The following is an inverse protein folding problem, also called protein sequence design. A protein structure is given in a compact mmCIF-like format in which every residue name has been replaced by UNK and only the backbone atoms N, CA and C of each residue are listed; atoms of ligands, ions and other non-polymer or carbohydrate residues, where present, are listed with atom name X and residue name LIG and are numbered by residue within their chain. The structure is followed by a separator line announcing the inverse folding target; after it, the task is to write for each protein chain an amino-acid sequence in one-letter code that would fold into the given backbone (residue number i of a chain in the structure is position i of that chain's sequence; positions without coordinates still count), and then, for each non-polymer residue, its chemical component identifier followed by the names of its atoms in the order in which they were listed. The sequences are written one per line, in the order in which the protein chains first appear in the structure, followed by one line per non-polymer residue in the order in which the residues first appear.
data_IF_365412473205
#
_entry.id   IF_365412473205
#
_cell.length_a   1.000
_cell.length_b   1.000
_cell.length_c   1.000
_cell.angle_alpha   90.00
_cell.angle_beta   90.00
_cell.angle_gamma   90.00
#
_symmetry.space_group_name_H-M   'P 1'
#
loop_
_entity.id
_entity.type
_entity.pdbx_description
1 polymer ?
#
# COMPACT_ATOMS: atom_id res chain seq x y z
N UNK A 1 -16.67 23.46 6.77
CA UNK A 1 -16.62 22.57 7.52
C UNK A 1 -16.61 23.70 8.35
N UNK A 2 -17.13 23.12 10.07
CA UNK A 2 -16.72 23.57 10.55
C UNK A 2 -15.78 23.21 11.41
N UNK A 3 -15.23 24.27 12.33
CA UNK A 3 -13.85 24.68 12.88
C UNK A 3 -13.03 24.02 13.75
N UNK A 4 -13.16 22.59 13.61
CA UNK A 4 -12.35 21.57 15.00
C UNK A 4 -12.23 20.35 14.51
N UNK A 5 -12.51 19.64 12.73
CA UNK A 5 -12.05 18.46 12.64
C UNK A 5 -11.16 18.36 11.98
N UNK A 6 -9.74 18.49 11.97
CA UNK A 6 -9.02 18.13 11.12
C UNK A 6 -9.18 17.05 10.19
N UNK A 7 -9.18 17.05 8.84
CA UNK A 7 -9.16 16.30 7.61
C UNK A 7 -7.81 15.25 7.47
N UNK A 8 -6.94 16.29 7.36
CA UNK A 8 -5.52 16.38 6.78
C UNK A 8 -4.83 16.43 7.21
N UNK A 9 -3.95 15.95 7.74
CA UNK A 9 -2.11 16.17 8.27
C UNK A 9 -1.13 16.03 7.76
N UNK A 10 -0.23 16.80 7.12
CA UNK A 10 0.81 16.04 6.33
C UNK A 10 2.63 16.77 7.31
N UNK A 11 3.07 15.45 7.45
CA UNK A 11 4.71 16.02 8.13
C UNK A 11 5.59 14.79 8.26
N UNK A 12 6.13 15.30 8.42
CA UNK A 12 7.34 14.64 8.74
C UNK A 12 8.15 13.77 10.25
N UNK A 13 8.16 13.03 10.80
CA UNK A 13 8.19 12.44 12.05
C UNK A 13 9.34 11.82 12.04
N UNK A 14 10.38 11.99 12.83
CA UNK A 14 11.63 11.61 13.59
C UNK A 14 11.70 10.29 13.67
N UNK A 15 13.08 9.21 13.83
CA UNK A 15 12.94 8.02 14.34
C UNK A 15 12.64 7.67 15.59
N UNK A 16 12.63 8.83 16.49
CA UNK A 16 12.54 9.27 18.06
C UNK A 16 10.74 9.43 18.38
N UNK A 17 9.81 9.41 16.98
CA UNK A 17 8.67 9.52 17.43
C UNK A 17 8.40 11.14 17.64
N UNK A 18 9.21 11.78 17.30
CA UNK A 18 8.89 13.00 17.61
C UNK A 18 8.60 14.23 16.04
N UNK A 19 7.60 15.03 15.94
CA UNK A 19 8.12 15.79 14.52
C UNK A 19 9.12 16.62 14.56
N UNK A 20 9.63 16.12 13.18
CA UNK A 20 11.10 17.19 13.18
C UNK A 20 10.39 18.47 12.00
N UNK A 21 9.30 18.95 11.66
CA UNK A 21 8.96 20.04 10.96
C UNK A 21 7.21 20.03 11.91
N UNK A 22 6.92 21.68 11.87
CA UNK A 22 5.54 21.52 12.63
C UNK A 22 4.07 20.64 11.37
N UNK A 23 3.63 20.06 11.48
CA UNK A 23 2.73 19.09 10.41
C UNK A 23 1.69 21.26 9.63
N UNK A 24 1.47 20.64 8.68
CA UNK A 24 0.80 21.23 7.88
C UNK A 24 -1.13 20.46 7.76
N UNK A 25 -1.82 21.12 8.41
CA UNK A 25 -2.75 20.51 8.66
C UNK A 25 -3.82 21.81 7.80
N UNK A 26 -4.95 21.05 7.69
CA UNK A 26 -5.81 21.23 6.52
C UNK A 26 -5.75 22.16 5.26
N UNK A 27 -4.30 22.50 4.91
CA UNK A 27 -4.09 23.87 4.33
C UNK A 27 -3.06 23.29 3.34
N UNK A 28 -3.35 23.82 1.96
CA UNK A 28 -2.54 23.56 0.81
C UNK A 28 -1.10 23.77 0.85
N UNK A 29 -0.08 22.60 0.45
CA UNK A 29 1.46 23.17 0.81
C UNK A 29 2.15 22.26 0.67
N UNK A 30 3.54 21.94 1.11
CA UNK A 30 4.75 21.48 0.63
C UNK A 30 5.46 21.28 1.65
N UNK A 31 5.36 20.03 2.78
CA UNK A 31 6.44 19.81 3.99
C UNK A 31 7.85 19.58 3.52
N UNK A 32 8.76 20.30 3.88
CA UNK A 32 10.14 19.52 3.63
C UNK A 32 10.41 19.24 4.98
N UNK A 33 11.25 18.67 5.27
CA UNK A 33 12.42 18.54 6.13
C UNK A 33 14.17 17.38 5.85
N UNK A 34 15.30 17.90 6.27
CA UNK A 34 16.40 17.09 6.15
C UNK A 34 15.97 15.90 7.18
N UNK A 35 16.35 14.89 6.51
CA UNK A 35 16.55 13.52 7.00
C UNK A 35 18.19 13.10 7.48
N UNK A 36 18.51 12.95 8.54
CA UNK A 36 19.68 12.39 8.71
C UNK A 36 19.84 10.60 9.33
N UNK A 37 20.39 9.92 8.26
CA UNK A 37 20.34 8.30 8.48
C UNK A 37 21.06 7.81 9.07
N UNK A 38 21.65 8.69 9.83
CA UNK A 38 22.61 8.37 11.26
C UNK A 38 21.81 8.33 12.13
N UNK A 39 20.93 8.83 12.95
CA UNK A 39 19.90 8.82 13.56
C UNK A 39 19.19 7.54 13.78
N UNK A 40 18.85 6.56 12.62
CA UNK A 40 18.19 5.51 12.62
C UNK A 40 18.92 4.41 13.38
N UNK A 41 20.62 4.40 13.73
CA UNK A 41 21.03 3.40 14.43
C UNK A 41 21.11 3.35 15.27
N UNK A 42 20.92 4.25 16.71
CA UNK A 42 20.30 4.10 17.69
C UNK A 42 19.05 3.32 18.16
N UNK A 43 17.96 4.11 17.43
CA UNK A 43 16.63 3.06 17.24
C UNK A 43 16.61 1.15 16.97
N UNK A 44 17.89 1.15 15.98
CA UNK A 44 17.71 -0.35 15.61
C UNK A 44 18.37 -0.86 16.63
N UNK A 45 19.34 -0.15 17.22
CA UNK A 45 20.46 -1.21 18.02
C UNK A 45 19.55 -1.44 19.16
N UNK A 46 18.01 -0.59 20.08
CA UNK A 46 17.64 -1.12 20.92
C UNK A 46 16.29 -1.49 20.55
N UNK A 47 15.59 -1.72 19.29
CA UNK A 47 14.77 -1.92 18.89
C UNK A 47 15.29 -2.66 17.43
N UNK A 48 15.63 -3.56 17.57
CA UNK A 48 15.66 -4.32 15.71
C UNK A 48 14.09 -5.82 16.10
N UNK A 49 13.44 -5.32 15.63
CA UNK A 49 12.60 -6.11 15.67
C UNK A 49 12.40 -7.33 14.16
N UNK A 50 13.40 -6.73 13.68
CA UNK A 50 13.44 -8.01 11.66
C UNK A 50 14.95 -8.76 12.08
N UNK A 51 15.42 -8.35 13.49
CA UNK A 51 16.90 -9.19 13.48
C UNK A 51 16.57 -9.73 15.40
N UNK A 52 17.46 -9.06 16.14
CA UNK A 52 17.57 -9.90 17.54
C UNK A 52 16.58 -9.92 18.30
N UNK A 53 15.63 -9.34 18.13
CA UNK A 53 14.03 -9.59 18.48
C UNK A 53 13.55 -10.68 18.10
N UNK A 54 13.62 -11.17 17.16
CA UNK A 54 12.87 -12.33 16.76
C UNK A 54 13.12 -13.34 17.65
N UNK A 55 12.06 -14.04 17.80
CA UNK A 55 12.45 -15.79 18.82
C UNK A 55 11.51 -16.44 16.99
N UNK A 56 12.53 -17.04 15.88
CA UNK A 56 12.17 -17.69 15.01
C UNK A 56 11.63 -19.55 15.30
N UNK A 57 12.02 -19.39 16.94
CA UNK A 57 11.31 -20.59 17.13
C UNK A 57 9.97 -20.78 17.79
N UNK A 58 9.35 -19.31 17.88
CA UNK A 58 8.51 -19.36 18.26
C UNK A 58 7.21 -18.63 17.46
N UNK A 59 7.52 -17.75 16.17
CA UNK A 59 6.61 -17.83 15.44
C UNK A 59 7.27 -17.94 14.34
N UNK A 60 6.64 -17.83 12.86
CA UNK A 60 7.11 -17.65 11.20
C UNK A 60 5.61 -17.09 10.85
N UNK A 61 6.36 -15.91 9.73
CA UNK A 61 5.16 -15.23 8.97
C UNK A 61 5.86 -15.28 7.70
N UNK A 62 4.92 -16.37 6.50
CA UNK A 62 4.98 -16.54 5.27
C UNK A 62 4.51 -15.62 4.80
N UNK A 63 4.97 -15.28 3.65
CA UNK A 63 4.56 -13.90 2.56
C UNK A 63 4.37 -14.60 1.18
N UNK A 64 3.09 -15.18 0.82
CA UNK A 64 2.40 -15.28 -0.47
C UNK A 64 2.23 -13.81 -1.83
N UNK A 65 3.66 -13.77 -2.41
CA UNK A 65 3.59 -12.66 -3.41
C UNK A 65 3.21 -12.93 -4.54
N UNK A 66 1.85 -14.39 -4.69
CA UNK A 66 1.52 -14.82 -6.18
C UNK A 66 0.48 -13.53 -6.72
N UNK A 67 0.33 -13.12 -7.60
CA UNK A 67 -0.35 -11.69 -8.32
C UNK A 67 -1.64 -12.87 -8.36
N UNK A 68 -2.84 -11.93 -7.72
CA UNK A 68 -4.35 -12.72 -7.51
C UNK A 68 -5.11 -11.79 -8.52
N UNK A 69 -5.62 -12.61 -9.40
CA UNK A 69 -6.72 -12.29 -10.49
C UNK A 69 -7.61 -11.45 -9.64
N UNK A 70 -8.15 -10.23 -9.90
CA UNK A 70 -9.51 -9.33 -9.59
C UNK A 70 -10.83 -10.90 -9.96
N UNK A 71 -10.74 -11.61 -10.71
CA UNK A 71 -11.70 -12.78 -11.21
C UNK A 71 -11.36 -14.25 -10.98
N UNK A 72 -11.72 -15.30 -9.89
CA UNK A 72 -11.58 -16.54 -10.38
C UNK A 72 -12.77 -17.19 -11.04
N UNK A 73 -12.64 -17.98 -12.10
CA UNK A 73 -13.57 -18.17 -12.21
C UNK A 73 -13.83 -20.04 -11.69
N UNK A 74 -14.83 -19.78 -11.34
CA UNK A 74 -15.14 -21.14 -10.13
C UNK A 74 -16.51 -21.95 -11.09
N UNK A 75 -16.12 -22.91 -11.68
CA UNK A 75 -16.80 -23.89 -12.20
C UNK A 75 -15.96 -24.78 -13.40
N UNK A 76 -16.64 -26.09 -13.10
CA UNK A 76 -15.80 -26.90 -14.06
C UNK A 76 -15.73 -26.71 -15.87
N UNK A 77 -14.35 -26.80 -16.57
CA UNK A 77 -14.65 -26.70 -17.78
C UNK A 77 -15.71 -27.35 -18.58
N UNK A 78 -16.74 -26.52 -18.64
CA UNK A 78 -18.18 -26.94 -19.44
C UNK A 78 -17.16 -25.84 -20.49
N UNK A 79 -17.32 -26.16 -21.69
CA UNK A 79 -16.78 -25.44 -22.91
C UNK A 79 -17.12 -24.32 -23.16
N UNK A 80 -16.93 -23.18 -22.87
CA UNK A 80 -17.08 -21.63 -23.14
C UNK A 80 -16.51 -21.46 -24.68
N UNK A 81 -17.27 -21.30 -25.63
CA UNK A 81 -16.97 -21.25 -26.92
C UNK A 81 -15.54 -20.03 -27.01
N UNK A 82 -15.05 -20.32 -27.69
CA UNK A 82 -13.45 -19.35 -27.23
C UNK A 82 -14.31 -18.46 -28.70
N UNK A 83 -14.16 -17.24 -28.19
CA UNK A 83 -14.36 -15.63 -28.60
C UNK A 83 -15.85 -15.56 -28.82
N UNK A 84 -16.83 -15.22 -27.91
CA UNK A 84 -17.63 -14.42 -28.00
C UNK A 84 -17.23 -12.81 -28.86
N UNK A 85 -17.58 -12.94 -30.13
CA UNK A 85 -17.77 -11.75 -30.74
C UNK A 85 -18.51 -10.38 -30.20
N UNK A 86 -17.70 -9.05 -30.09
CA UNK A 86 -18.54 -7.93 -29.59
C UNK A 86 -19.06 -7.36 -30.98
N UNK A 87 -20.08 -7.18 -31.56
CA UNK A 87 -20.74 -6.96 -32.47
C UNK A 87 -21.25 -5.31 -31.79
N UNK A 88 -20.24 -3.71 -32.20
CA UNK A 88 -20.55 -3.02 -31.65
C UNK A 88 -22.00 -2.52 -32.19
N UNK A 89 -22.61 -1.46 -31.40
CA UNK A 89 -24.14 -1.17 -31.37
C UNK A 89 -25.16 -1.00 -30.72
N UNK A 90 -25.09 -2.32 -29.81
CA UNK A 90 -26.58 -2.58 -28.70
C UNK A 90 -25.43 -2.89 -27.16
N UNK A 91 -26.44 -3.07 -26.06
CA UNK A 91 -25.53 -3.00 -24.50
C UNK A 91 -24.93 -4.11 -24.41
N UNK A 92 -23.66 -4.29 -24.85
CA UNK A 92 -22.77 -5.63 -24.63
C UNK A 92 -21.54 -4.94 -24.84
N UNK A 93 -20.88 -4.10 -23.78
CA UNK A 93 -19.66 -3.43 -23.89
C UNK A 93 -18.47 -4.55 -23.75
N UNK A 94 -17.67 -4.63 -24.30
CA UNK A 94 -16.06 -5.40 -24.31
C UNK A 94 -14.94 -4.62 -24.44
N UNK A 95 -14.46 -4.55 -23.28
CA UNK A 95 -13.45 -3.79 -22.65
C UNK A 95 -11.76 -4.88 -22.92
N UNK A 96 -11.20 -5.09 -23.66
CA UNK A 96 -10.17 -5.97 -24.06
C UNK A 96 -8.99 -5.10 -22.59
N UNK A 97 -8.12 -5.99 -22.01
CA UNK A 97 -7.19 -5.60 -20.93
C UNK A 97 -6.11 -5.69 -22.10
N UNK A 98 -5.46 -3.94 -22.10
CA UNK A 98 -3.77 -4.04 -22.43
C UNK A 98 -2.65 -4.77 -22.07
N UNK A 99 -2.08 -5.67 -22.99
CA UNK A 99 -0.62 -6.27 -22.57
C UNK A 99 -0.37 -4.98 -22.80
N UNK A 100 0.83 -4.95 -21.97
CA UNK A 100 1.98 -4.61 -20.96
C UNK A 100 2.51 -4.97 -20.07
#
# INVERSE_FOLDING_TARGET
MPDGTYNCISGVIGPNGQWVTPPLVDEPGIVFADCDLNAILRGRLFHDIVGHYNRFDVFRLEIDRSVRAPLHPTGGAEDVPSAVEFRDGGPGVIVRPLRR
#
